data_IF_921582277762
#
_entry.id   IF_921582277762
#
_cell.length_a   1.000
_cell.length_b   1.000
_cell.length_c   1.000
_cell.angle_alpha   90.00
_cell.angle_beta   90.00
_cell.angle_gamma   90.00
#
_symmetry.space_group_name_H-M   'P 1'
#
loop_
_entity.id
_entity.type
_entity.pdbx_description
1 polymer ?
#
# COMPACT_ATOMS: atom_id res chain seq x y z
N UNK A 1 13.05 -24.89 0.88
CA UNK A 1 12.52 -23.59 0.39
C UNK A 1 13.63 -22.16 0.64
N UNK A 2 13.15 -21.90 -1.04
CA UNK A 2 14.38 -20.53 -1.44
C UNK A 2 14.34 -19.44 -0.62
N UNK A 3 15.77 -18.78 0.09
CA UNK A 3 15.57 -18.03 0.55
C UNK A 3 15.18 -16.79 -0.22
N UNK A 4 14.34 -15.85 0.42
CA UNK A 4 13.82 -14.49 -0.71
C UNK A 4 15.35 -12.98 0.25
N UNK A 5 15.78 -12.80 -0.45
CA UNK A 5 17.05 -12.41 0.22
C UNK A 5 16.26 -11.00 0.12
N UNK A 6 16.13 -10.17 1.69
CA UNK A 6 16.42 -8.42 2.03
C UNK A 6 14.96 -9.24 2.50
N UNK A 7 13.49 -10.38 2.60
CA UNK A 7 12.34 -10.52 3.05
C UNK A 7 12.64 -11.21 4.62
N UNK A 8 12.41 -10.83 5.93
CA UNK A 8 12.27 -11.10 7.05
C UNK A 8 11.63 -13.05 6.91
N UNK A 9 12.40 -13.35 7.27
CA UNK A 9 11.86 -15.54 6.75
C UNK A 9 11.03 -15.50 7.88
N UNK A 10 10.13 -14.79 9.30
CA UNK A 10 8.97 -14.99 9.68
C UNK A 10 8.06 -14.67 9.04
N UNK A 11 8.26 -13.73 7.98
CA UNK A 11 7.12 -13.11 7.73
C UNK A 11 6.74 -13.72 5.97
N UNK A 12 7.78 -14.36 5.68
CA UNK A 12 7.35 -15.74 4.42
C UNK A 12 5.72 -15.84 4.03
N UNK A 13 5.05 -16.67 5.20
CA UNK A 13 4.16 -16.87 5.07
C UNK A 13 2.85 -15.94 4.62
N UNK A 14 3.03 -14.45 4.84
CA UNK A 14 2.40 -13.79 4.26
C UNK A 14 2.77 -13.25 2.51
N UNK A 15 3.39 -13.73 2.01
CA UNK A 15 4.02 -13.52 0.19
C UNK A 15 2.84 -14.42 -0.36
N UNK A 16 1.77 -13.60 -0.90
CA UNK A 16 1.14 -14.14 -1.87
C UNK A 16 2.15 -14.90 -3.28
N UNK A 17 1.79 -16.17 -3.63
CA UNK A 17 2.83 -16.48 -4.61
C UNK A 17 2.51 -15.54 -5.98
N UNK A 18 1.63 -14.94 -6.35
CA UNK A 18 1.61 -13.95 -7.32
C UNK A 18 0.92 -12.10 -7.31
N UNK A 19 0.74 -11.45 -7.54
CA UNK A 19 0.33 -10.19 -7.45
C UNK A 19 -0.26 -9.60 -8.56
N UNK A 20 -1.16 -9.42 -9.27
CA UNK A 20 -1.48 -8.95 -10.40
C UNK A 20 -0.81 -9.38 -11.98
N UNK A 21 -0.82 -10.40 -11.84
CA UNK A 21 -0.05 -11.48 -12.88
C UNK A 21 1.78 -11.50 -12.77
N UNK A 22 2.29 -10.92 -11.27
CA UNK A 22 3.85 -11.04 -11.36
C UNK A 22 4.22 -11.84 -10.31
N UNK A 23 5.21 -12.65 -10.58
CA UNK A 23 5.61 -14.14 -9.51
C UNK A 23 6.20 -13.16 -8.20
N UNK A 24 5.98 -13.56 -6.92
CA UNK A 24 6.48 -12.95 -5.83
C UNK A 24 7.85 -13.23 -5.37
N UNK A 25 8.27 -14.75 -6.37
CA UNK A 25 9.60 -15.83 -5.22
C UNK A 25 10.40 -15.04 -6.01
N UNK A 26 10.70 -14.19 -6.81
CA UNK A 26 12.14 -13.35 -7.30
C UNK A 26 12.12 -11.84 -7.12
N UNK A 27 11.37 -11.50 -6.40
CA UNK A 27 11.13 -10.39 -6.27
C UNK A 27 12.76 -9.18 -5.46
N UNK A 28 13.17 -8.72 -6.36
CA UNK A 28 14.57 -7.92 -5.67
C UNK A 28 14.14 -6.63 -5.08
N UNK A 29 14.39 -6.53 -3.45
CA UNK A 29 13.41 -5.88 -1.89
C UNK A 29 14.36 -4.60 -1.85
N UNK A 30 15.71 -4.58 -2.94
CA UNK A 30 16.68 -3.35 -3.39
C UNK A 30 16.37 -2.64 -4.86
N UNK A 31 15.52 -2.84 -5.27
CA UNK A 31 15.37 -2.31 -6.57
C UNK A 31 14.76 -1.10 -6.31
N UNK A 32 15.11 0.08 -7.21
CA UNK A 32 14.44 1.20 -7.07
C UNK A 32 12.53 1.16 -7.37
N UNK A 33 12.53 2.07 -6.78
CA UNK A 33 10.96 2.25 -6.94
C UNK A 33 10.08 2.45 -8.44
N UNK A 34 9.69 1.62 -9.04
CA UNK A 34 9.17 1.57 -10.43
C UNK A 34 7.81 2.64 -10.54
N UNK A 35 7.74 3.24 -11.62
CA UNK A 35 6.62 4.51 -11.84
C UNK A 35 5.90 3.98 -12.67
N UNK A 36 5.31 2.55 -12.69
CA UNK A 36 4.44 1.97 -14.01
C UNK A 36 3.64 0.96 -13.04
N UNK A 37 2.56 1.34 -13.38
CA UNK A 37 1.77 -0.68 -12.81
C UNK A 37 1.75 -1.86 -13.99
N UNK A 38 1.70 -2.87 -13.89
CA UNK A 38 1.50 -3.07 -12.49
C UNK A 38 3.05 -3.08 -11.48
N UNK A 39 4.02 -3.04 -11.97
CA UNK A 39 5.44 -3.43 -11.18
C UNK A 39 5.19 -2.16 -10.04
N UNK A 40 5.03 -1.17 -9.69
CA UNK A 40 4.58 -0.07 -8.90
C UNK A 40 3.70 -0.58 -7.33
N UNK A 41 2.69 -1.44 -7.95
CA UNK A 41 1.88 -1.97 -7.00
C UNK A 41 2.24 -3.45 -6.43
N UNK A 42 3.04 -4.35 -7.26
CA UNK A 42 3.74 -5.73 -7.09
C UNK A 42 4.65 -4.67 -6.17
N UNK A 43 5.53 -3.77 -6.18
CA UNK A 43 7.16 -3.51 -5.11
C UNK A 43 6.42 -2.69 -4.01
N UNK A 44 5.55 -1.75 -4.24
CA UNK A 44 4.71 -1.24 -2.86
C UNK A 44 4.13 -2.42 -2.14
N UNK A 45 3.68 -3.42 -2.23
CA UNK A 45 3.18 -4.34 -1.72
C UNK A 45 3.99 -5.08 -0.64
N UNK A 46 5.18 -5.85 -1.84
CA UNK A 46 6.23 -5.91 -1.24
C UNK A 46 6.89 -5.92 -0.28
N UNK A 47 6.90 -4.54 -0.26
CA UNK A 47 7.90 -3.97 0.84
C UNK A 47 7.36 -3.09 1.46
N UNK A 48 5.76 -2.84 1.36
CA UNK A 48 4.82 -2.68 2.51
C UNK A 48 4.91 -4.40 3.52
N UNK A 49 4.62 -5.21 3.44
CA UNK A 49 4.80 -6.57 3.74
C UNK A 49 6.01 -6.63 5.09
N UNK A 50 7.25 -5.95 4.50
CA UNK A 50 8.37 -6.32 5.53
C UNK A 50 8.24 -5.65 7.00
N UNK A 51 7.48 -4.20 6.83
CA UNK A 51 7.38 -3.87 8.26
C UNK A 51 5.73 -3.58 8.26
N UNK A 52 5.15 -3.76 7.86
CA UNK A 52 3.48 -3.88 8.41
C UNK A 52 2.81 -4.48 9.33
N UNK A 53 2.53 -3.61 10.86
CA UNK A 53 2.15 -4.12 11.80
C UNK A 53 1.55 -5.57 11.98
N UNK A 54 1.24 -6.55 13.00
CA UNK A 54 0.87 -7.72 13.01
C UNK A 54 -0.79 -7.60 12.87
N UNK A 55 -1.21 -6.21 13.66
CA UNK A 55 -2.25 -6.00 13.40
C UNK A 55 -3.61 -5.87 12.26
N UNK A 56 -2.38 -5.48 11.29
CA UNK A 56 -3.38 -5.19 9.98
C UNK A 56 -2.70 -6.65 8.62
N UNK A 57 -2.87 -7.70 9.60
CA UNK A 57 -2.52 -9.17 9.08
C UNK A 57 -3.44 -10.06 9.07
N UNK A 58 -5.05 -9.15 8.48
CA UNK A 58 -5.60 -10.17 8.22
C UNK A 58 -5.84 -10.29 6.45
N UNK A 59 -4.92 -10.20 6.18
CA UNK A 59 -4.38 -9.91 4.86
C UNK A 59 -5.11 -11.44 4.18
N UNK A 60 -6.30 -11.50 2.66
CA UNK A 60 -6.62 -12.09 2.23
C UNK A 60 -5.70 -13.31 2.07
N UNK A 61 -5.63 -14.60 2.28
CA UNK A 61 -4.29 -15.66 2.04
C UNK A 61 -5.25 -15.94 0.81
N UNK A 62 -4.09 -15.52 0.07
CA UNK A 62 -4.53 -15.92 -1.46
C UNK A 62 -5.00 -17.80 -1.68
N UNK A 63 -4.40 -18.34 -0.84
CA UNK A 63 -4.75 -19.68 -0.47
C UNK A 63 -6.44 -19.89 0.09
N UNK A 64 -6.81 -19.11 1.16
CA UNK A 64 -8.14 -19.06 1.34
C UNK A 64 -8.28 -18.22 0.45
N UNK A 65 -9.16 -18.11 -0.78
CA UNK A 65 -10.38 -17.39 -1.10
C UNK A 65 -11.19 -17.10 -0.68
N UNK A 66 -11.37 -16.83 0.72
CA UNK A 66 -12.20 -16.33 1.28
C UNK A 66 -13.32 -15.48 -0.13
N UNK A 67 -14.52 -16.36 -0.61
CA UNK A 67 -15.51 -15.72 -1.97
C UNK A 67 -15.45 -14.25 -1.83
N UNK A 68 -15.31 -13.42 -0.75
CA UNK A 68 -15.76 -11.85 -0.48
C UNK A 68 -14.28 -11.36 -0.07
N UNK A 69 -12.70 -11.73 -0.73
CA UNK A 69 -11.84 -11.00 -0.03
C UNK A 69 -12.13 -9.83 -1.53
N UNK A 70 -12.04 -8.49 -1.21
CA UNK A 70 -11.71 -7.51 -2.74
C UNK A 70 -10.26 -8.19 -3.51
N UNK A 71 -10.19 -7.57 -4.76
CA UNK A 71 -8.94 -7.63 -5.27
C UNK A 71 -8.23 -6.82 -5.38
N UNK A 72 -6.78 -7.27 -5.13
CA UNK A 72 -5.61 -6.17 -4.98
C UNK A 72 -6.33 -5.36 -5.70
N UNK A 73 -6.50 -4.10 -5.70
CA UNK A 73 -6.27 -2.49 -6.56
C UNK A 73 -5.10 -2.46 -7.15
N UNK A 74 -4.82 -1.95 -8.10
CA UNK A 74 -3.60 -0.95 -8.72
C UNK A 74 -3.24 0.10 -8.12
N UNK A 75 -1.91 0.14 -7.48
CA UNK A 75 -1.73 1.71 -6.89
C UNK A 75 -1.81 3.17 -7.74
N UNK A 76 -2.29 3.68 -7.48
CA UNK A 76 -2.39 5.20 -7.88
C UNK A 76 -1.68 6.42 -7.11
N UNK A 77 -0.73 6.69 -7.28
CA UNK A 77 -0.18 7.65 -6.21
C UNK A 77 -0.26 8.83 -7.01
N UNK A 78 -0.48 9.94 -6.13
CA UNK A 78 -1.03 11.12 -6.63
C UNK A 78 0.30 12.09 -7.05
N UNK A 79 -0.16 12.90 -7.93
CA UNK A 79 1.08 14.09 -8.09
C UNK A 79 1.23 14.97 -6.91
N UNK A 80 2.41 15.45 -7.03
CA UNK A 80 2.72 17.08 -6.21
C UNK A 80 3.50 17.84 -7.20
N UNK A 81 3.29 19.29 -7.13
CA UNK A 81 4.37 19.94 -7.41
C UNK A 81 5.63 20.64 -7.04
N UNK A 82 6.56 19.97 -7.78
CA UNK A 82 7.57 20.25 -7.14
C UNK A 82 8.04 21.88 -7.56
N UNK A 83 8.35 22.56 -6.09
CA UNK A 83 8.41 24.34 -6.15
C UNK A 83 10.00 24.70 -6.85
N UNK A 84 10.82 23.43 -6.90
CA UNK A 84 12.03 24.34 -7.43
C UNK A 84 11.98 23.94 -9.25
N UNK A 85 11.65 22.97 -9.58
CA UNK A 85 11.22 22.70 -11.29
C UNK A 85 9.65 23.25 -11.34
N UNK A 86 9.38 23.41 -11.11
CA UNK A 86 7.63 23.94 -11.37
C UNK A 86 6.97 22.04 -12.30
N UNK A 87 7.35 21.22 -12.02
CA UNK A 87 7.41 19.73 -12.62
C UNK A 87 6.48 18.94 -11.51
N UNK A 88 5.14 18.60 -12.29
CA UNK A 88 4.22 17.58 -11.58
C UNK A 88 5.46 16.16 -11.16
N UNK A 89 5.56 15.70 -9.95
CA UNK A 89 6.03 14.66 -9.46
C UNK A 89 5.18 13.72 -8.69
N UNK A 90 5.15 12.30 -9.23
CA UNK A 90 4.92 11.27 -8.31
C UNK A 90 5.19 11.65 -7.02
N UNK A 91 4.27 11.02 -5.92
CA UNK A 91 4.74 10.74 -4.35
C UNK A 91 5.83 10.04 -4.37
N UNK A 92 6.65 10.15 -3.67
CA UNK A 92 8.14 9.21 -3.40
C UNK A 92 7.24 8.47 -1.71
N UNK A 93 6.95 7.15 -1.82
CA UNK A 93 6.63 6.13 -0.96
C UNK A 93 7.61 5.69 -0.08
N UNK A 94 7.92 6.52 1.20
CA UNK A 94 8.10 5.83 2.62
C UNK A 94 7.83 4.97 3.20
N UNK A 95 8.13 3.61 2.42
CA UNK A 95 7.86 2.34 3.41
C UNK A 95 9.20 1.70 4.50
N UNK A 96 8.94 2.90 4.81
CA UNK A 96 10.53 2.68 6.10
C UNK A 96 9.43 3.01 7.52
N UNK A 97 8.86 3.09 6.89
CA UNK A 97 7.69 4.05 8.15
C UNK A 97 6.68 2.53 8.44
N UNK A 98 6.56 1.69 9.40
CA UNK A 98 5.27 0.48 9.68
C UNK A 98 3.84 1.29 9.41
N UNK A 99 3.69 2.10 10.17
CA UNK A 99 2.47 2.80 10.08
C UNK A 99 2.21 3.37 8.53
N UNK A 100 2.78 3.88 7.72
CA UNK A 100 3.12 3.40 6.42
C UNK A 100 2.70 2.63 5.40
N UNK A 101 3.29 1.19 6.03
CA UNK A 101 3.06 -0.14 5.41
C UNK A 101 1.78 -0.61 5.70
N UNK A 102 1.25 -0.35 6.68
CA UNK A 102 -0.29 -0.69 7.30
C UNK A 102 -1.15 0.02 6.44
N UNK A 103 -0.47 1.27 6.47
CA UNK A 103 -1.76 2.33 5.53
C UNK A 103 -1.48 1.81 3.63
N UNK A 104 -0.18 1.57 3.09
CA UNK A 104 -0.14 1.24 2.15
C UNK A 104 -1.24 -0.26 1.54
N UNK A 105 -0.74 -1.39 2.58
CA UNK A 105 -1.35 -2.71 2.63
C UNK A 105 -3.11 -2.67 2.85
N UNK A 106 -3.46 -1.37 3.51
CA UNK A 106 -4.99 -1.54 3.33
C UNK A 106 -5.77 -0.89 2.56
N UNK A 107 -4.73 0.11 1.77
CA UNK A 107 -4.87 0.81 0.43
C UNK A 107 -5.11 -0.16 -0.74
N UNK A 108 -4.08 -1.12 -0.68
CA UNK A 108 -4.46 -2.21 -1.55
C UNK A 108 -5.32 -3.24 -1.56
N UNK A 109 -6.08 -3.83 -0.54
CA UNK A 109 -7.34 -4.39 -0.25
C UNK A 109 -8.50 -3.62 0.04
N UNK A 110 -8.45 -2.48 0.40
CA UNK A 110 -9.55 -1.65 0.84
C UNK A 110 -10.53 -1.14 -0.24
N UNK A 111 -11.36 -0.49 0.23
CA UNK A 111 -12.74 0.05 -0.76
C UNK A 111 -12.68 1.31 -0.62
N UNK A 112 -13.04 1.92 -1.55
CA UNK A 112 -13.07 3.29 -1.76
C UNK A 112 -14.48 3.84 -1.57
N UNK A 113 -14.48 4.92 -0.48
CA UNK A 113 -15.74 5.09 0.03
C UNK A 113 -16.63 6.34 -1.20
N UNK A 114 -17.34 5.90 -0.97
CA UNK A 114 -18.53 6.90 -1.66
C UNK A 114 -18.37 8.03 -1.08
N UNK A 115 -18.09 8.64 0.11
CA UNK A 115 -17.96 10.33 0.58
C UNK A 115 -16.37 9.87 1.19
N UNK A 116 -15.97 11.24 0.26
CA UNK A 116 -14.09 11.77 0.73
C UNK A 116 -14.19 12.37 1.77
N UNK A 117 -13.67 11.91 2.90
CA UNK A 117 -13.21 12.67 3.94
C UNK A 117 -12.09 14.56 3.45
N UNK A 118 -12.30 15.05 4.52
CA UNK A 118 -11.71 16.75 4.07
C UNK A 118 -10.18 16.67 3.93
N UNK A 119 -9.40 15.59 3.92
CA UNK A 119 -8.01 15.28 3.88
C UNK A 119 -7.78 15.20 2.41
N UNK A 120 -8.85 14.07 1.94
CA UNK A 120 -8.59 13.55 0.77
C UNK A 120 -9.64 14.27 -0.66
N UNK A 121 -10.56 15.03 -0.11
CA UNK A 121 -11.24 16.62 -1.18
C UNK A 121 -9.97 17.64 -0.89
N UNK A 122 -9.50 17.77 -0.11
CA UNK A 122 -8.18 19.16 -0.34
C UNK A 122 -7.02 18.31 -1.07
N UNK A 123 -7.39 17.07 -1.47
CA UNK A 123 -5.52 16.61 -2.02
C UNK A 123 -4.39 16.06 -1.73
N UNK A 124 -4.74 15.86 -0.30
CA UNK A 124 -3.87 15.54 1.05
C UNK A 124 -3.52 14.29 0.91
N UNK A 125 -2.14 13.87 0.95
CA UNK A 125 -2.19 12.38 1.24
C UNK A 125 -1.19 11.75 0.21
N UNK A 126 -0.37 10.77 -0.22
CA UNK A 126 0.25 10.31 -1.19
C UNK A 126 -0.53 9.28 -2.28
N UNK A 127 -1.44 8.99 -1.72
CA UNK A 127 -2.43 7.72 -2.68
C UNK A 127 -3.71 8.39 -3.11
N UNK A 128 -4.29 7.84 -4.67
CA UNK A 128 -5.46 8.46 -5.10
C UNK A 128 -6.61 8.07 -4.25
N UNK A 129 -7.31 8.29 -4.15
CA UNK A 129 -8.74 7.99 -3.67
C UNK A 129 -9.28 8.00 -2.41
N UNK A 130 -9.94 7.50 -1.56
CA UNK A 130 -10.64 7.63 -0.59
C UNK A 130 -10.66 6.14 0.37
N UNK A 131 -10.09 5.55 0.50
CA UNK A 131 -9.84 3.99 0.80
C UNK A 131 -9.76 4.01 2.24
N UNK A 132 -10.63 2.90 2.90
CA UNK A 132 -11.02 2.68 4.14
C UNK A 132 -11.12 0.71 4.15
N UNK A 133 -10.69 0.27 5.19
CA UNK A 133 -10.82 -1.31 4.96
C UNK A 133 -12.10 -1.22 7.02
N UNK A 134 -12.60 -2.55 6.68
CA UNK A 134 -13.88 -3.07 7.84
C UNK A 134 -13.13 -2.55 9.03
N UNK A 135 -11.52 -2.78 9.38
CA UNK A 135 -10.71 -2.49 10.69
C UNK A 135 -10.10 -1.44 10.76
N UNK A 136 -10.88 -0.04 9.90
CA UNK A 136 -10.16 1.09 10.21
C UNK A 136 -11.45 1.64 10.10
N UNK A 137 -11.88 3.07 10.89
CA UNK A 137 -12.65 3.89 11.14
C UNK A 137 -12.00 5.25 10.22
N UNK A 138 -10.90 5.36 9.71
CA UNK A 138 -10.11 5.98 8.91
C UNK A 138 -9.44 5.90 7.40
N UNK A 139 -9.60 6.91 6.85
CA UNK A 139 -9.43 6.68 5.55
C UNK A 139 -7.48 6.29 5.68
N UNK A 140 -6.92 5.66 4.52
CA UNK A 140 -5.57 5.08 4.30
C UNK A 140 -4.56 6.44 4.14
N UNK A 141 -4.92 7.62 3.80
CA UNK A 141 -4.28 8.78 3.28
C UNK A 141 -3.95 9.70 4.61
N UNK A 142 -5.72 9.24 5.79
CA UNK A 142 -5.59 10.39 7.30
C UNK A 142 -4.19 9.39 7.42
N UNK A 143 -4.37 7.78 7.78
CA UNK A 143 -2.91 7.25 8.34
C UNK A 143 -2.01 7.44 7.74
N UNK A 144 -1.61 7.48 6.62
CA UNK A 144 -0.21 7.87 6.04
C UNK A 144 0.26 8.92 6.55
N UNK A 145 1.11 8.51 7.25
CA UNK A 145 2.18 9.64 7.66
C UNK A 145 1.35 10.28 8.65
N UNK A 146 0.46 9.90 9.00
CA UNK A 146 -0.47 10.31 10.45
C UNK A 146 -0.29 11.14 11.33
N UNK A 147 -0.39 12.54 11.79
CA UNK A 147 0.13 13.46 12.31
C UNK A 147 -0.64 14.32 13.88
N UNK A 148 -1.80 14.05 13.61
CA UNK A 148 -3.09 14.03 14.34
C UNK A 148 -4.16 14.08 13.82
N UNK A 149 -5.47 14.38 14.35
CA UNK A 149 -7.06 13.88 14.49
C UNK A 149 -7.29 13.98 12.51
N UNK A 150 -7.98 12.88 11.78
CA UNK A 150 -8.48 13.39 10.23
C UNK A 150 -10.12 13.18 11.22
N UNK A 151 -10.53 14.46 11.10
CA UNK A 151 -12.15 14.11 11.20
C UNK A 151 -12.32 14.13 10.14
N UNK A 152 -13.88 13.36 10.19
CA UNK A 152 -14.68 13.09 8.95
C UNK A 152 -15.27 14.60 8.38
#
# INVERSE_FOLDING_TARGET
ADALPGFPSKRRHLLPKEILGVETRSFDHEAPQPTTNPDLTVWALMNALKQCSSRVIPLPRQDQASINSPPIRELQVRTKLDMQSMVETPYTLNLQRSQNCDAMVRHLFGEERQERCTRCVQGKGALLGCITTSSSKVCTNCDWNWSGICSL
#
